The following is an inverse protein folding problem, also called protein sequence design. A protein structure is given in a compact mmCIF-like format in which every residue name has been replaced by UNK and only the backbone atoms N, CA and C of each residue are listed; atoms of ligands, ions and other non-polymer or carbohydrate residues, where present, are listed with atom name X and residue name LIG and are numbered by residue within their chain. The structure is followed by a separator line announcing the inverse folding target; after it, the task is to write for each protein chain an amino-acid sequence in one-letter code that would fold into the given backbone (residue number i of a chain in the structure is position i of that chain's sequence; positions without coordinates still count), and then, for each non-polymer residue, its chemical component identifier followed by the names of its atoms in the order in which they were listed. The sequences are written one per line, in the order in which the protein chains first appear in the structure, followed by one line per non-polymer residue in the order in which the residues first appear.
data_IF_374901979725
#
_entry.id   IF_374901979725
#
_cell.length_a   1.000
_cell.length_b   1.000
_cell.length_c   1.000
_cell.angle_alpha   90.00
_cell.angle_beta   90.00
_cell.angle_gamma   90.00
#
_symmetry.space_group_name_H-M   'P 1'
#
loop_
_entity.id
_entity.type
_entity.pdbx_description
1 polymer ?
#
# COMPACT_ATOMS: atom_id res chain seq x y z
N UNK A 1 -63.49 -42.20 -22.84
CA UNK A 1 -62.57 -42.24 -22.42
C UNK A 1 -61.61 -42.39 -23.75
N UNK A 2 -60.62 -41.85 -24.50
CA UNK A 2 -59.50 -42.17 -25.64
C UNK A 2 -58.22 -41.80 -25.04
N UNK A 3 -57.81 -43.65 -24.87
CA UNK A 3 -56.38 -42.96 -25.67
C UNK A 3 -55.41 -42.48 -24.93
N UNK A 4 -54.60 -43.00 -24.42
CA UNK A 4 -52.97 -43.04 -25.06
C UNK A 4 -52.44 -42.16 -25.36
N UNK A 5 -51.05 -42.20 -25.15
CA UNK A 5 -49.80 -41.47 -25.86
C UNK A 5 -48.83 -40.68 -25.15
N UNK A 6 -47.67 -40.97 -24.83
CA UNK A 6 -46.71 -40.56 -24.52
C UNK A 6 -46.38 -39.09 -25.80
N UNK A 7 -46.26 -38.15 -25.11
CA UNK A 7 -45.51 -36.49 -25.53
C UNK A 7 -45.44 -35.60 -24.86
N UNK A 8 -44.01 -35.44 -24.69
CA UNK A 8 -43.19 -34.14 -25.36
C UNK A 8 -43.71 -32.67 -25.33
N UNK A 9 -43.42 -31.86 -24.90
CA UNK A 9 -43.64 -30.63 -24.68
C UNK A 9 -43.39 -29.94 -23.27
N UNK A 10 -42.64 -28.80 -22.90
CA UNK A 10 -42.63 -27.35 -23.42
C UNK A 10 -41.52 -26.61 -22.51
N UNK A 11 -40.26 -26.35 -23.20
CA UNK A 11 -39.65 -25.45 -22.93
C UNK A 11 -40.71 -24.09 -22.85
N UNK A 12 -40.38 -23.23 -21.73
CA UNK A 12 -40.65 -21.84 -21.10
C UNK A 12 -39.25 -21.08 -20.61
N UNK A 13 -38.33 -20.92 -21.07
CA UNK A 13 -37.36 -20.10 -20.70
C UNK A 13 -38.09 -18.99 -19.62
N UNK A 14 -37.47 -19.32 -18.62
CA UNK A 14 -36.98 -18.45 -17.38
C UNK A 14 -36.62 -18.83 -16.27
N UNK A 15 -34.97 -19.77 -16.49
CA UNK A 15 -34.67 -20.59 -15.60
C UNK A 15 -34.11 -19.46 -14.72
N UNK A 16 -34.63 -19.18 -13.71
CA UNK A 16 -33.93 -18.68 -12.76
C UNK A 16 -32.10 -18.29 -12.51
N UNK A 17 -31.80 -17.36 -13.49
CA UNK A 17 -30.39 -17.42 -13.51
C UNK A 17 -30.06 -16.84 -12.32
N UNK A 18 -29.27 -17.65 -11.32
CA UNK A 18 -28.54 -17.63 -10.03
C UNK A 18 -27.16 -16.94 -10.77
N UNK A 19 -27.50 -15.38 -10.87
CA UNK A 19 -25.97 -14.99 -10.98
C UNK A 19 -25.11 -15.23 -10.22
N UNK A 20 -24.29 -15.94 -10.63
CA UNK A 20 -22.95 -16.15 -9.96
C UNK A 20 -22.10 -15.02 -9.63
N UNK A 21 -22.78 -14.31 -8.67
CA UNK A 21 -22.00 -13.31 -7.83
C UNK A 21 -20.83 -13.51 -7.79
N UNK A 22 -20.05 -12.88 -9.27
CA UNK A 22 -18.43 -12.76 -8.96
C UNK A 22 -18.20 -13.00 -7.45
N UNK A 23 -17.36 -13.24 -6.29
CA UNK A 23 -16.87 -12.45 -5.23
C UNK A 23 -16.21 -10.81 -5.72
N UNK A 24 -16.34 -10.38 -4.75
CA UNK A 24 -15.54 -9.37 -4.61
C UNK A 24 -14.03 -8.72 -5.26
N UNK A 25 -13.03 -8.44 -6.45
CA UNK A 25 -12.00 -8.69 -6.60
C UNK A 25 -11.25 -8.66 -5.18
N UNK A 26 -10.62 -9.64 -4.36
CA UNK A 26 -9.64 -9.24 -3.51
C UNK A 26 -8.85 -7.78 -3.41
N UNK A 27 -9.07 -6.93 -2.76
CA UNK A 27 -8.30 -5.87 -3.21
C UNK A 27 -6.95 -6.20 -2.94
N UNK A 28 -6.12 -5.75 -3.78
CA UNK A 28 -5.01 -5.84 -3.87
C UNK A 28 -4.04 -5.47 -2.64
N UNK A 29 -3.46 -6.46 -1.31
CA UNK A 29 -2.86 -5.26 -0.46
C UNK A 29 -1.99 -4.80 -0.95
N UNK A 30 -2.25 -3.19 -0.58
CA UNK A 30 -1.42 -2.25 -0.75
C UNK A 30 0.17 -2.51 -0.20
N UNK A 31 1.12 -3.25 -1.29
CA UNK A 31 2.56 -3.26 -0.95
C UNK A 31 2.55 -2.41 0.00
N UNK A 32 3.42 -2.56 1.30
CA UNK A 32 4.11 -1.33 1.88
C UNK A 32 4.86 -0.92 0.60
N UNK A 33 5.13 0.47 0.49
CA UNK A 33 5.67 1.20 -0.13
C UNK A 33 7.86 0.40 0.81
N UNK A 34 8.78 0.78 -0.08
CA UNK A 34 9.73 0.30 0.45
C UNK A 34 10.37 1.54 1.17
N UNK A 35 10.54 1.68 2.63
CA UNK A 35 10.84 2.21 3.44
C UNK A 35 12.61 2.30 3.64
N UNK A 36 13.24 1.50 2.79
CA UNK A 36 14.19 1.36 2.98
C UNK A 36 15.39 2.34 2.08
N UNK A 37 16.22 3.63 2.14
CA UNK A 37 16.78 4.25 2.29
C UNK A 37 18.26 4.23 2.75
N UNK A 38 19.30 4.46 1.50
CA UNK A 38 20.74 4.51 1.86
C UNK A 38 21.08 5.64 3.12
N UNK A 39 22.27 5.76 3.25
CA UNK A 39 22.88 6.46 4.40
C UNK A 39 23.60 7.11 3.79
N UNK A 40 23.50 9.16 4.07
CA UNK A 40 24.27 9.57 3.24
C UNK A 40 25.97 9.60 4.18
N UNK A 41 26.01 9.43 5.09
CA UNK A 41 27.11 9.10 6.17
C UNK A 41 27.95 8.08 6.38
N UNK A 42 27.17 6.74 6.63
CA UNK A 42 27.70 5.45 6.22
C UNK A 42 27.73 4.46 4.91
N UNK A 43 27.00 5.17 3.90
CA UNK A 43 27.04 4.33 2.86
C UNK A 43 26.18 3.57 2.46
N UNK A 44 25.56 2.97 3.54
CA UNK A 44 25.38 1.35 3.49
C UNK A 44 23.72 1.54 2.82
N UNK A 45 23.59 0.41 2.05
CA UNK A 45 22.34 0.28 1.84
C UNK A 45 21.14 0.08 2.64
N UNK A 46 20.13 0.47 2.30
CA UNK A 46 18.72 -0.08 3.15
C UNK A 46 18.86 0.14 4.37
N UNK A 47 19.32 0.93 5.03
CA UNK A 47 20.20 1.14 6.67
C UNK A 47 19.44 2.18 7.25
N UNK A 48 18.54 3.07 6.54
CA UNK A 48 17.64 3.96 7.16
C UNK A 48 16.31 3.65 7.54
N UNK A 49 15.34 3.66 8.39
CA UNK A 49 14.04 3.59 9.11
C UNK A 49 12.90 5.14 8.93
N UNK A 50 12.11 4.94 8.25
CA UNK A 50 11.50 5.88 8.42
C UNK A 50 10.29 5.57 9.24
N UNK A 51 9.85 6.25 10.43
CA UNK A 51 8.49 6.41 11.43
C UNK A 51 7.68 7.11 10.99
N UNK A 52 6.73 7.46 10.70
CA UNK A 52 5.59 8.77 10.07
C UNK A 52 4.85 8.35 11.28
N UNK A 53 4.46 9.47 12.11
CA UNK A 53 3.50 9.89 13.32
C UNK A 53 2.39 10.31 12.06
N UNK A 54 1.14 10.29 11.96
CA UNK A 54 0.16 11.21 11.52
C UNK A 54 -0.51 11.78 12.61
N UNK A 55 -0.76 11.42 13.64
CA UNK A 55 -1.14 12.20 14.58
C UNK A 55 -0.68 13.17 15.10
N UNK A 56 1.08 13.64 15.23
CA UNK A 56 1.92 14.84 15.41
C UNK A 56 2.11 15.12 14.85
N UNK A 57 2.02 14.89 12.78
CA UNK A 57 2.28 15.57 11.77
C UNK A 57 3.93 15.53 11.46
N UNK A 58 4.42 14.61 12.07
CA UNK A 58 5.91 14.31 12.58
C UNK A 58 6.73 12.93 11.84
N UNK A 59 7.52 12.89 10.98
CA UNK A 59 8.12 12.09 10.10
C UNK A 59 9.77 12.04 11.10
N UNK A 60 9.96 11.14 11.44
CA UNK A 60 11.20 10.40 11.47
C UNK A 60 12.02 9.46 10.95
N UNK A 61 13.61 10.25 10.72
CA UNK A 61 13.86 9.17 10.31
C UNK A 61 15.12 8.86 11.19
N UNK A 62 15.62 6.94 11.40
CA UNK A 62 16.47 6.61 12.23
C UNK A 62 17.84 5.96 11.10
N UNK A 63 19.04 6.08 11.09
CA UNK A 63 19.86 5.01 10.53
C UNK A 63 19.93 3.75 11.41
N UNK A 64 19.97 2.22 11.19
CA UNK A 64 20.51 1.70 12.03
C UNK A 64 22.06 1.50 12.57
N UNK A 65 23.29 1.90 11.59
CA UNK A 65 24.14 1.79 11.30
C UNK A 65 25.18 3.27 12.48
N UNK A 66 24.60 4.52 11.71
CA UNK A 66 25.22 5.50 12.59
C UNK A 66 24.19 5.68 13.46
N UNK A 67 23.55 5.42 13.63
CA UNK A 67 22.72 5.74 14.94
C UNK A 67 21.83 7.43 14.84
N UNK A 68 22.30 8.03 13.54
CA UNK A 68 21.87 8.83 14.05
C UNK A 68 20.17 9.12 13.58
N UNK A 69 19.70 10.08 13.91
CA UNK A 69 18.40 10.32 13.80
C UNK A 69 17.81 11.50 13.79
N UNK A 70 16.77 11.66 12.59
CA UNK A 70 15.54 13.62 12.13
C UNK A 70 14.46 13.55 12.71
N UNK A 71 14.52 14.13 12.92
CA UNK A 71 12.56 14.83 13.05
C UNK A 71 12.31 15.99 11.53
N UNK A 72 11.36 16.01 10.82
CA UNK A 72 11.31 16.72 9.98
C UNK A 72 9.31 16.62 10.07
N UNK A 73 9.01 17.95 9.90
CA UNK A 73 7.24 18.19 9.55
C UNK A 73 6.86 17.24 8.81
N UNK A 74 5.43 16.44 8.69
CA UNK A 74 4.69 15.78 7.72
C UNK A 74 3.67 16.21 7.71
N UNK A 75 2.88 16.29 6.32
CA UNK A 75 1.47 16.54 5.90
C UNK A 75 1.15 15.28 5.55
N UNK A 76 -0.42 15.37 5.00
CA UNK A 76 -1.12 13.65 4.78
C UNK A 76 -0.55 13.69 3.31
N UNK A 77 0.13 14.48 2.54
CA UNK A 77 0.40 14.35 1.08
C UNK A 77 1.86 13.32 1.11
N UNK A 78 2.37 13.52 2.51
CA UNK A 78 3.87 13.52 2.73
C UNK A 78 4.10 11.68 2.37
N UNK A 79 5.05 11.36 1.42
CA UNK A 79 5.92 10.36 1.85
C UNK A 79 6.50 10.04 2.20
N UNK A 80 7.38 8.29 2.39
CA UNK A 80 8.90 8.66 2.91
C UNK A 80 10.19 8.82 2.36
N UNK A 81 9.78 9.11 1.40
CA UNK A 81 10.90 9.78 0.06
C UNK A 81 11.17 11.02 0.44
N UNK A 82 9.94 11.90 1.01
CA UNK A 82 9.70 12.98 1.14
C UNK A 82 10.62 13.47 2.56
N UNK A 83 10.30 12.57 3.40
CA UNK A 83 11.35 13.08 4.85
C UNK A 83 12.52 12.14 4.84
N UNK A 84 12.89 11.45 3.80
CA UNK A 84 14.49 11.55 3.39
C UNK A 84 15.33 12.07 2.69
N UNK A 85 14.20 13.37 2.05
CA UNK A 85 15.22 14.33 0.99
C UNK A 85 15.32 15.50 1.88
N UNK A 86 14.17 15.63 2.82
CA UNK A 86 14.46 16.85 3.86
C UNK A 86 15.74 16.91 4.86
N UNK A 87 15.96 14.94 5.19
CA UNK A 87 17.22 14.83 5.68
C UNK A 87 18.58 15.19 5.61
N UNK A 88 18.53 14.69 3.81
CA UNK A 88 19.74 14.99 3.03
C UNK A 88 19.95 16.62 2.91
N UNK A 89 19.13 17.50 2.94
CA UNK A 89 19.28 18.98 2.48
C UNK A 89 19.17 19.08 3.81
N UNK A 90 18.94 18.74 5.33
CA UNK A 90 19.44 19.06 6.31
C UNK A 90 20.95 18.79 6.53
N UNK A 91 21.33 17.56 6.49
CA UNK A 91 22.92 17.40 6.42
C UNK A 91 23.66 17.92 5.85
N UNK A 92 23.25 18.47 4.24
CA UNK A 92 23.98 19.41 3.69
C UNK A 92 24.23 20.99 4.12
N UNK A 93 23.30 21.31 5.05
CA UNK A 93 22.87 22.26 5.31
C UNK A 93 23.66 22.74 6.73
N UNK A 94 24.02 21.43 7.61
CA UNK A 94 24.71 21.40 8.51
C UNK A 94 25.91 21.41 8.05
N UNK A 95 26.64 20.81 7.39
CA UNK A 95 28.22 20.43 6.86
C UNK A 95 28.59 21.68 6.27
N UNK A 96 27.84 23.00 5.84
CA UNK A 96 28.36 23.79 5.77
C UNK A 96 29.08 24.81 6.02
#
# INVERSE_FOLDING_TARGET
MVFLITCKQQISIMGRRRSKRKPPPKQKAIMPLETQFNCPFCNHEKSCEVKMDRQRNTGRITCRVCLEDFQTSINYLSEPVDVYSDWIDACESANQ
#
